data_IF_687487214719
#
_entry.id   IF_687487214719
#
_cell.length_a   1.000
_cell.length_b   1.000
_cell.length_c   1.000
_cell.angle_alpha   90.00
_cell.angle_beta   90.00
_cell.angle_gamma   90.00
#
_symmetry.space_group_name_H-M   'P 1'
#
loop_
_entity.id
_entity.type
_entity.pdbx_description
1 polymer ?
#
# COMPACT_ATOMS: atom_id res chain seq x y z
N UNK A 1 -40.99 -67.08 4.90
CA UNK A 1 -40.53 -66.12 5.54
C UNK A 1 -39.31 -65.62 5.48
N UNK A 2 -38.84 -64.68 4.49
CA UNK A 2 -37.58 -64.15 4.14
C UNK A 2 -37.39 -63.07 4.62
N UNK A 3 -36.99 -62.32 5.57
CA UNK A 3 -36.44 -61.03 5.71
C UNK A 3 -35.53 -60.50 5.27
N UNK A 4 -36.02 -59.52 3.92
CA UNK A 4 -34.63 -58.52 3.17
C UNK A 4 -34.48 -57.26 3.70
N UNK A 5 -33.33 -57.45 4.45
CA UNK A 5 -32.71 -56.84 5.21
C UNK A 5 -32.19 -55.57 4.90
N UNK A 6 -32.67 -54.31 4.23
CA UNK A 6 -32.17 -52.78 3.32
C UNK A 6 -31.37 -52.39 4.43
N UNK A 7 -30.00 -52.83 3.70
CA UNK A 7 -28.74 -52.21 3.86
C UNK A 7 -28.74 -50.92 3.29
N UNK A 8 -29.25 -49.61 3.87
CA UNK A 8 -28.93 -48.43 3.33
C UNK A 8 -27.74 -47.99 3.61
N UNK A 9 -26.89 -47.97 2.74
CA UNK A 9 -25.92 -47.55 2.15
C UNK A 9 -25.31 -46.13 2.44
N UNK A 10 -25.58 -45.53 3.31
CA UNK A 10 -25.32 -44.04 3.92
C UNK A 10 -23.79 -43.84 3.12
N UNK A 11 -24.15 -43.48 1.69
CA UNK A 11 -22.71 -42.87 1.14
C UNK A 11 -22.67 -41.29 1.76
N UNK A 12 -21.70 -41.46 2.54
CA UNK A 12 -21.24 -40.01 3.27
C UNK A 12 -20.50 -39.17 2.27
N UNK A 13 -21.32 -38.16 1.72
CA UNK A 13 -20.84 -37.25 0.61
C UNK A 13 -18.93 -37.04 1.36
N UNK A 14 -18.36 -37.08 0.54
CA UNK A 14 -17.05 -36.70 0.74
C UNK A 14 -17.19 -35.37 1.26
N UNK A 15 -16.78 -34.46 2.14
CA UNK A 15 -17.23 -33.25 2.12
C UNK A 15 -15.73 -32.72 1.67
N UNK A 16 -15.88 -31.73 1.30
CA UNK A 16 -15.03 -31.03 -0.41
C UNK A 16 -14.54 -30.14 1.07
N UNK A 17 -12.99 -30.36 1.89
CA UNK A 17 -12.47 -29.72 2.44
C UNK A 17 -11.79 -28.46 1.52
N UNK A 18 -12.28 -27.66 1.39
CA UNK A 18 -11.81 -26.27 0.05
C UNK A 18 -10.80 -26.06 1.01
N UNK A 19 -9.88 -27.21 -0.03
CA UNK A 19 -7.99 -26.67 0.38
C UNK A 19 -7.93 -25.19 -0.30
N UNK A 20 -7.27 -24.46 0.83
CA UNK A 20 -7.39 -22.85 0.11
C UNK A 20 -5.50 -23.21 -0.81
N UNK A 21 -5.80 -22.73 -2.01
CA UNK A 21 -4.74 -22.67 -2.90
C UNK A 21 -3.27 -22.43 -2.01
N UNK A 22 -2.51 -22.80 -2.02
CA UNK A 22 -0.91 -22.22 -1.46
C UNK A 22 -0.86 -20.81 -2.37
N UNK A 23 -1.48 -20.17 -3.39
CA UNK A 23 -1.21 -19.03 -4.38
C UNK A 23 -2.12 -17.95 -3.65
N UNK A 24 -3.20 -18.53 -3.08
CA UNK A 24 -4.07 -17.22 -2.35
C UNK A 24 -4.05 -17.06 -1.39
N UNK A 25 -3.22 -18.12 -0.60
CA UNK A 25 -2.65 -17.72 0.97
C UNK A 25 -1.19 -16.73 0.64
N UNK A 26 -0.43 -17.16 -0.19
CA UNK A 26 0.72 -16.15 -0.42
C UNK A 26 0.10 -14.98 -1.05
N UNK A 27 -0.84 -14.78 -1.71
CA UNK A 27 -1.31 -13.57 -2.25
C UNK A 27 -2.32 -12.29 -1.00
N UNK A 28 -2.87 -13.29 -0.14
CA UNK A 28 -3.52 -12.76 1.10
C UNK A 28 -2.25 -12.34 2.01
N UNK A 29 -1.18 -13.01 2.19
CA UNK A 29 -0.21 -12.52 3.45
C UNK A 29 0.69 -11.09 2.29
N UNK A 30 0.68 -11.23 1.19
CA UNK A 30 1.54 -10.24 1.01
C UNK A 30 0.63 -9.35 0.93
N UNK A 31 -0.47 -9.06 0.06
CA UNK A 31 -1.59 -7.54 0.40
C UNK A 31 -1.66 -7.22 2.09
N UNK A 32 -1.81 -7.85 2.35
CA UNK A 32 -1.64 -7.69 4.21
C UNK A 32 -0.43 -7.01 4.61
N UNK A 33 0.71 -7.61 4.27
CA UNK A 33 2.27 -7.17 4.85
C UNK A 33 2.43 -5.88 4.45
N UNK A 34 2.17 -5.30 2.95
CA UNK A 34 2.12 -4.39 2.02
C UNK A 34 1.31 -3.27 2.44
N UNK A 35 -0.18 -3.50 2.88
CA UNK A 35 -0.88 -2.35 4.12
C UNK A 35 -0.32 -2.28 5.40
N UNK A 36 0.22 -3.26 5.77
CA UNK A 36 0.61 -2.96 7.70
C UNK A 36 2.16 -1.83 7.55
N UNK A 37 2.95 -2.34 6.08
CA UNK A 37 3.94 -1.63 5.90
C UNK A 37 3.66 -0.07 5.52
N UNK A 38 2.85 -0.18 4.24
CA UNK A 38 2.14 1.12 4.24
C UNK A 38 1.63 1.97 5.28
N UNK A 39 0.68 1.76 6.40
CA UNK A 39 0.70 2.06 7.46
C UNK A 39 1.06 2.46 8.53
N UNK A 40 2.39 1.65 8.56
CA UNK A 40 3.85 2.04 9.49
C UNK A 40 3.97 3.47 9.02
N UNK A 41 4.63 3.28 7.73
CA UNK A 41 5.39 4.34 6.65
C UNK A 41 4.45 5.31 6.94
N UNK A 42 3.56 5.59 6.67
CA UNK A 42 2.60 6.76 6.97
C UNK A 42 2.09 7.41 8.47
N UNK A 43 2.29 6.62 9.32
CA UNK A 43 2.19 6.98 10.56
C UNK A 43 4.20 7.45 11.05
N UNK A 44 4.92 6.12 10.90
CA UNK A 44 6.05 7.17 10.64
C UNK A 44 6.28 8.65 10.09
N UNK A 45 6.20 9.09 8.92
CA UNK A 45 5.96 10.53 8.73
C UNK A 45 4.86 11.05 9.42
N UNK A 46 4.00 10.83 10.07
CA UNK A 46 3.52 11.67 10.98
C UNK A 46 4.35 12.08 12.20
N UNK A 47 4.96 11.10 12.41
CA UNK A 47 5.79 10.99 13.75
C UNK A 47 7.17 11.53 13.59
N UNK A 48 7.44 11.84 12.89
CA UNK A 48 8.46 12.73 12.06
C UNK A 48 8.37 14.12 12.35
N UNK A 49 7.27 14.53 11.85
CA UNK A 49 6.79 15.91 11.72
C UNK A 49 6.31 16.44 12.92
N UNK A 50 5.95 15.62 13.76
CA UNK A 50 5.34 15.64 14.93
C UNK A 50 6.78 16.13 16.15
N UNK A 51 7.43 15.66 15.70
CA UNK A 51 8.94 16.09 16.80
C UNK A 51 9.35 16.94 16.61
N UNK A 52 9.22 17.79 15.46
CA UNK A 52 9.40 19.24 14.73
C UNK A 52 8.78 20.29 14.69
N UNK A 53 7.57 20.08 14.72
CA UNK A 53 6.53 20.77 14.79
C UNK A 53 6.26 21.79 15.59
N UNK A 54 6.97 22.16 17.00
CA UNK A 54 6.81 22.97 17.05
C UNK A 54 8.16 23.75 17.23
N UNK A 55 9.12 23.41 17.04
CA UNK A 55 9.92 24.00 16.65
C UNK A 55 9.54 24.70 15.08
N UNK A 56 9.13 24.11 14.42
CA UNK A 56 8.77 25.19 12.81
C UNK A 56 7.68 26.03 13.21
N UNK A 57 6.42 25.85 14.27
CA UNK A 57 5.44 26.80 14.41
C UNK A 57 6.09 28.22 15.21
N UNK A 58 7.33 27.57 16.03
CA UNK A 58 8.12 29.20 16.59
C UNK A 58 8.66 30.09 15.31
N UNK A 59 9.77 29.04 14.43
CA UNK A 59 10.20 29.69 13.86
C UNK A 59 9.69 30.41 12.18
N UNK A 60 8.66 29.64 12.17
CA UNK A 60 8.42 29.92 10.84
C UNK A 60 6.71 29.45 10.31
N UNK A 61 5.23 29.86 11.43
CA UNK A 61 4.25 29.63 11.54
C UNK A 61 3.64 28.66 10.52
N UNK A 62 3.78 29.61 9.24
CA UNK A 62 2.94 28.77 8.16
C UNK A 62 3.36 27.03 7.37
N UNK A 63 4.88 27.21 7.97
CA UNK A 63 4.87 25.36 8.39
C UNK A 63 4.95 24.80 8.94
N UNK A 64 4.68 25.20 10.35
CA UNK A 64 4.24 24.52 11.43
C UNK A 64 2.60 24.50 10.84
N UNK A 65 1.96 25.09 10.48
CA UNK A 65 0.45 24.79 10.27
C UNK A 65 0.53 23.45 8.80
N UNK A 66 1.40 23.89 7.60
CA UNK A 66 1.38 22.69 6.64
C UNK A 66 2.31 21.26 7.35
N UNK A 67 2.78 21.22 8.71
CA UNK A 67 3.13 20.18 9.23
C UNK A 67 1.88 19.53 9.93
N UNK A 68 0.92 20.02 10.92
CA UNK A 68 -0.27 19.84 11.17
C UNK A 68 -1.15 19.57 10.45
N UNK A 69 -1.21 20.21 8.82
CA UNK A 69 -1.74 19.34 7.94
C UNK A 69 -1.45 17.85 7.11
N UNK A 70 0.06 17.91 7.35
CA UNK A 70 0.90 16.67 6.94
C UNK A 70 0.13 15.32 7.36
N UNK A 71 0.19 15.75 9.14
CA UNK A 71 0.17 14.87 10.14
C UNK A 71 -0.85 14.19 10.11
N UNK A 72 -2.59 15.33 9.60
CA UNK A 72 -3.53 14.92 9.84
C UNK A 72 -3.79 13.45 8.59
N UNK A 73 -3.58 14.12 7.52
CA UNK A 73 -3.58 13.58 6.39
C UNK A 73 -3.08 11.96 6.14
N UNK A 74 -1.90 12.14 6.88
CA UNK A 74 -1.07 10.93 7.10
C UNK A 74 -1.52 9.90 7.67
N UNK A 75 -2.09 9.55 8.64
CA UNK A 75 -3.21 9.54 9.59
C UNK A 75 -4.40 8.90 9.05
N UNK A 76 -5.03 9.57 7.91
CA UNK A 76 -6.18 9.28 7.68
C UNK A 76 -5.38 8.54 6.20
N UNK A 77 -4.81 8.72 5.42
CA UNK A 77 -4.02 7.63 4.70
C UNK A 77 -3.62 6.29 5.09
N UNK A 78 -3.07 6.47 6.66
CA UNK A 78 -2.37 5.18 6.93
C UNK A 78 -3.95 4.09 7.08
N UNK A 79 -4.88 4.96 7.93
CA UNK A 79 -6.13 4.15 8.12
C UNK A 79 -7.00 3.85 7.02
N UNK A 80 -6.91 4.75 6.31
CA UNK A 80 -7.56 4.27 4.38
C UNK A 80 -6.60 2.85 4.02
N UNK A 81 -5.45 2.42 3.55
CA UNK A 81 -4.40 1.70 3.80
C UNK A 81 -5.02 0.22 4.64
N UNK A 82 -5.04 0.42 5.57
CA UNK A 82 -4.94 -0.52 7.02
C UNK A 82 -6.87 -1.36 6.51
N UNK A 83 -7.61 -0.29 6.08
CA UNK A 83 -9.02 -0.24 6.35
C UNK A 83 -8.91 -1.16 4.78
N UNK A 84 -8.86 -0.86 4.20
CA UNK A 84 -9.21 -0.46 2.90
C UNK A 84 -8.26 -1.38 1.65
N UNK A 85 -6.91 -0.89 1.49
CA UNK A 85 -6.12 -1.04 0.96
C UNK A 85 -6.07 -0.71 -0.78
N UNK A 86 -7.29 0.48 -0.85
CA UNK A 86 -7.63 0.63 -2.44
C UNK A 86 -6.48 1.29 -3.38
N UNK A 87 -6.48 0.95 -4.25
CA UNK A 87 -5.84 1.90 -5.16
C UNK A 87 -5.16 3.56 -5.10
N UNK A 88 -6.60 3.72 -4.76
CA UNK A 88 -6.39 5.13 -4.59
C UNK A 88 -5.88 5.71 -3.09
N UNK A 89 -6.14 4.98 -2.43
CA UNK A 89 -4.90 5.21 -0.43
C UNK A 89 -3.63 5.06 -1.30
N UNK A 90 -3.35 4.16 -1.98
CA UNK A 90 -1.80 3.86 -1.86
C UNK A 90 -1.50 5.25 -3.61
N UNK A 91 -2.04 5.49 -4.16
CA UNK A 91 -1.98 7.19 -5.30
C UNK A 91 -1.87 8.28 -3.76
N UNK A 92 -3.16 7.92 -3.01
CA UNK A 92 -2.32 9.35 -1.79
C UNK A 92 -1.41 9.33 -0.87
N UNK A 93 -0.93 7.80 -0.46
CA UNK A 93 0.44 7.65 0.34
C UNK A 93 1.50 8.26 -0.83
N UNK A 94 1.49 7.67 -2.12
CA UNK A 94 2.82 7.78 -3.11
C UNK A 94 3.18 9.52 -3.21
N UNK A 95 1.39 9.87 -3.46
CA UNK A 95 1.74 11.34 -3.65
C UNK A 95 1.81 12.32 -2.31
N UNK A 96 1.65 12.47 -1.30
CA UNK A 96 1.51 12.62 -0.05
C UNK A 96 3.06 12.62 0.36
N UNK A 97 3.81 11.09 0.18
CA UNK A 97 5.45 11.13 0.70
C UNK A 97 6.05 11.71 -0.42
N UNK A 98 5.92 12.21 -1.74
CA UNK A 98 6.40 12.96 -2.47
C UNK A 98 6.41 13.93 -2.65
N UNK A 99 5.49 14.69 -2.33
CA UNK A 99 5.04 16.36 -2.06
C UNK A 99 6.08 16.61 -0.32
N UNK A 100 5.63 15.52 0.42
CA UNK A 100 6.87 15.65 1.75
C UNK A 100 8.32 16.06 1.00
N UNK A 101 8.84 14.93 0.91
CA UNK A 101 9.83 15.11 0.00
C UNK A 101 10.56 16.14 -1.03
N UNK A 102 9.55 16.21 -1.86
CA UNK A 102 10.14 17.73 -2.73
C UNK A 102 9.92 19.11 -2.07
N UNK A 103 9.31 18.82 -1.12
CA UNK A 103 9.14 20.35 0.26
C UNK A 103 11.25 20.02 0.91
N UNK A 104 11.06 19.03 1.55
CA UNK A 104 12.58 18.99 2.02
C UNK A 104 13.11 19.29 1.08
N UNK A 105 13.52 18.79 0.05
CA UNK A 105 14.61 19.00 -1.01
C UNK A 105 14.78 20.22 -1.56
N UNK A 106 13.13 21.35 -1.70
CA UNK A 106 13.44 22.57 -1.90
C UNK A 106 14.15 23.18 -0.54
N UNK A 107 13.85 23.25 0.53
CA UNK A 107 14.15 23.50 1.97
C UNK A 107 15.69 23.68 2.16
N UNK A 108 16.54 22.28 1.52
CA UNK A 108 18.14 22.21 1.79
C UNK A 108 18.32 22.96 -0.01
N UNK A 109 17.50 23.36 -0.54
CA UNK A 109 18.22 23.47 -1.69
C UNK A 109 17.90 25.32 -1.80
N UNK A 110 16.99 25.94 -2.35
CA UNK A 110 16.39 26.88 -2.82
C UNK A 110 16.49 27.96 -1.73
N UNK A 111 15.54 26.98 -0.39
CA UNK A 111 14.77 27.25 0.47
C UNK A 111 13.78 27.35 0.44
N UNK A 112 12.67 27.46 1.62
CA UNK A 112 11.04 28.19 0.91
C UNK A 112 11.32 29.47 1.93
N UNK A 113 9.82 30.46 1.52
CA UNK A 113 9.93 31.39 1.74
C UNK A 113 9.98 31.74 3.24
N UNK A 114 10.79 32.46 3.68
CA UNK A 114 11.16 33.07 5.70
C UNK A 114 11.61 31.76 6.30
N UNK A 115 12.52 30.91 5.30
CA UNK A 115 13.28 29.67 6.53
C UNK A 115 14.03 29.27 5.10
N UNK A 116 15.18 30.17 5.28
CA UNK A 116 16.04 30.20 4.35
C UNK A 116 17.73 29.62 5.03
N UNK A 117 17.54 29.18 6.74
CA UNK A 117 18.27 28.92 7.53
C UNK A 117 18.58 27.21 7.63
N UNK A 118 17.78 26.67 6.56
CA UNK A 118 17.64 25.05 6.33
C UNK A 118 18.83 25.15 4.88
N UNK A 119 18.74 26.14 4.23
CA UNK A 119 19.33 25.45 2.83
C UNK A 119 20.98 25.29 3.48
N UNK A 120 21.35 23.67 2.41
CA UNK A 120 22.61 23.33 2.40
C UNK A 120 22.86 22.02 4.07
N UNK A 121 21.74 22.27 5.07
CA UNK A 121 21.81 21.53 5.97
C UNK A 121 21.14 19.87 5.64
N UNK A 122 22.13 19.10 4.99
CA UNK A 122 21.67 17.92 4.62
C UNK A 122 21.72 16.40 5.57
N UNK A 123 22.43 17.35 6.95
CA UNK A 123 22.91 16.53 7.80
C UNK A 123 22.25 16.19 8.79
N UNK A 124 20.73 16.58 8.87
CA UNK A 124 20.21 16.81 10.35
C UNK A 124 19.59 15.53 10.20
N UNK A 125 19.55 14.92 11.48
CA UNK A 125 19.00 13.86 11.96
C UNK A 125 17.52 13.34 11.50
N UNK A 126 16.56 14.27 11.61
CA UNK A 126 15.27 14.11 11.56
C UNK A 126 15.16 14.74 9.92
N UNK A 127 15.80 15.43 9.34
CA UNK A 127 15.34 15.02 7.45
C UNK A 127 16.25 13.84 7.16
N UNK A 128 17.23 13.43 7.56
CA UNK A 128 17.35 12.11 6.78
C UNK A 128 16.56 11.20 7.10
N UNK A 129 15.79 10.91 8.54
CA UNK A 129 15.06 10.03 8.44
C UNK A 129 13.67 9.85 7.63
N UNK A 130 13.10 11.63 7.81
CA UNK A 130 12.36 11.87 6.74
C UNK A 130 12.47 11.12 5.38
N UNK A 131 13.33 11.95 5.15
CA UNK A 131 14.11 11.50 3.19
C UNK A 131 13.93 9.73 3.24
N UNK A 132 14.16 8.93 3.99
CA UNK A 132 14.53 7.72 4.43
C UNK A 132 12.62 6.65 4.20
N UNK A 133 12.11 7.53 5.07
CA UNK A 133 10.76 6.90 5.19
C UNK A 133 9.81 7.09 4.12
N UNK A 134 9.89 8.56 3.83
CA UNK A 134 9.30 9.40 2.29
C UNK A 134 9.51 7.85 0.97
N UNK A 135 10.62 7.99 0.82
CA UNK A 135 11.60 7.03 -0.59
C UNK A 135 10.87 5.78 -0.21
N UNK A 136 11.19 5.35 0.88
CA UNK A 136 10.29 3.89 1.26
C UNK A 136 8.75 3.96 1.19
N UNK A 137 8.10 4.60 1.29
CA UNK A 137 6.30 4.68 1.39
C UNK A 137 6.32 5.34 -0.29
N UNK A 138 7.23 5.72 -1.08
CA UNK A 138 7.04 6.50 -2.53
C UNK A 138 6.92 5.18 -3.17
N UNK A 139 8.13 4.24 -3.07
CA UNK A 139 8.70 2.61 -3.50
C UNK A 139 7.55 1.63 -3.46
N UNK A 140 6.59 1.83 -2.54
CA UNK A 140 5.73 1.08 -1.34
C UNK A 140 4.29 0.86 -2.48
N UNK A 141 4.40 2.68 -2.49
CA UNK A 141 3.20 3.14 -3.14
C UNK A 141 3.49 2.09 -4.48
N UNK A 142 4.34 2.73 -5.52
CA UNK A 142 4.77 2.68 -6.60
C UNK A 142 4.44 0.99 -7.34
N UNK A 143 5.22 -0.14 -6.16
CA UNK A 143 5.10 -1.89 -6.44
C UNK A 143 3.18 -2.01 -5.93
N UNK A 144 2.74 -1.48 -5.26
CA UNK A 144 1.30 -2.08 -5.06
C UNK A 144 0.80 -1.43 -6.04
N UNK A 145 0.59 0.00 -6.52
CA UNK A 145 -0.06 0.06 -7.62
C UNK A 145 0.31 -0.22 -8.74
N UNK A 146 1.50 -0.86 -9.29
CA UNK A 146 2.20 -1.98 -9.84
C UNK A 146 1.36 -3.09 -10.02
N UNK A 147 1.18 -4.23 -9.06
CA UNK A 147 0.25 -4.78 -8.69
C UNK A 147 -0.92 -4.73 -9.08
N UNK A 148 -2.20 -3.62 -8.60
CA UNK A 148 -3.28 -3.46 -8.97
C UNK A 148 -3.16 -3.53 -10.77
N UNK A 149 -2.61 -2.36 -10.98
CA UNK A 149 -2.40 -2.96 -12.85
C UNK A 149 -2.67 -3.89 -13.21
N UNK A 150 -1.46 -4.69 -13.01
CA UNK A 150 -1.22 -6.46 -13.21
C UNK A 150 -2.04 -6.76 -13.22
N UNK A 151 -3.39 -7.32 -12.04
CA UNK A 151 -3.94 -7.62 -11.93
C UNK A 151 -5.22 -7.06 -12.56
N UNK A 152 -5.75 -6.08 -13.29
CA UNK A 152 -6.77 -5.29 -14.10
C UNK A 152 -6.59 -5.43 -15.45
N UNK A 153 -5.57 -5.60 -15.75
CA UNK A 153 -5.25 -6.63 -17.64
C UNK A 153 -5.83 -7.76 -17.46
N UNK A 154 -7.04 -7.76 -18.42
CA UNK A 154 -7.60 -9.23 -18.68
C UNK A 154 -6.64 -9.94 -19.09
N UNK A 155 -6.62 -10.98 -18.58
CA UNK A 155 -5.42 -12.32 -19.46
C UNK A 155 -6.14 -11.92 -21.27
N UNK A 156 -5.40 -12.37 -21.81
CA UNK A 156 -5.79 -13.01 -22.89
C UNK A 156 -5.99 -13.99 -22.98
N UNK A 157 -6.98 -14.76 -22.99
CA UNK A 157 -7.89 -15.75 -23.01
C UNK A 157 -6.84 -16.06 -24.55
N UNK A 158 -6.32 -16.78 -24.96
CA UNK A 158 -5.81 -17.69 -25.63
C UNK A 158 -7.03 -18.66 -25.80
N UNK A 159 -8.21 -18.36 -26.41
CA UNK A 159 -9.02 -19.41 -27.15
C UNK A 159 -8.20 -20.64 -28.08
N UNK A 160 -7.53 -20.88 -27.26
CA UNK A 160 -7.06 -22.33 -28.55
C UNK A 160 -8.62 -23.32 -28.78
N UNK A 161 -9.64 -22.77 -29.54
CA UNK A 161 -10.58 -23.44 -30.08
C UNK A 161 -9.85 -24.92 -30.54
N UNK A 162 -10.16 -25.92 -30.40
CA UNK A 162 -9.70 -27.40 -30.38
C UNK A 162 -10.62 -27.29 -31.94
N UNK A 163 -9.72 -27.04 -33.21
CA UNK A 163 -9.49 -27.64 -34.65
C UNK A 163 -10.45 -28.86 -34.43
N UNK A 164 -11.81 -29.04 -34.34
CA UNK A 164 -12.56 -30.10 -35.03
C UNK A 164 -12.44 -30.05 -35.87
N UNK A 165 -11.61 -31.52 -36.09
CA UNK A 165 -11.23 -31.90 -37.45
C UNK A 165 -12.17 -32.74 -38.06
N UNK A 166 -13.30 -32.03 -39.33
CA UNK A 166 -13.76 -32.73 -39.67
C UNK A 166 -13.45 -33.41 -40.71
N UNK A 167 -13.16 -34.79 -40.69
CA UNK A 167 -13.20 -36.11 -41.74
C UNK A 167 -14.54 -36.39 -41.89
N UNK A 168 -15.27 -36.28 -43.38
CA UNK A 168 -16.15 -36.65 -43.73
C UNK A 168 -15.22 -37.72 -44.68
N UNK A 169 -16.06 -38.94 -44.59
CA UNK A 169 -16.16 -40.16 -45.18
C UNK A 169 -17.34 -40.34 -45.69
#
# INVERSE_FOLDING_TARGET
MTQITDERRFVRSPQTTTAVSADAVEHAIRHTTLRALGFVGMLAIALIHLLDVIGKIKETPYLGVMYIALMVASVAVAFSLLHTGATRAWAAAGLLAAATLAGFVLSRTTGLPNASDDVGNWTEGLGLASMFVESAVILLAGYALSLARRERRPGVHRSIAPALGTERE
#
